data_IF_444964306310
#
_entry.id   IF_444964306310
#
_cell.length_a   1.000
_cell.length_b   1.000
_cell.length_c   1.000
_cell.angle_alpha   90.00
_cell.angle_beta   90.00
_cell.angle_gamma   90.00
#
_symmetry.space_group_name_H-M   'P 1'
#
loop_
_entity.id
_entity.type
_entity.pdbx_description
1 polymer ?
#
# COMPACT_ATOMS: atom_id res chain seq x y z
N UNK A 1 21.00 8.15 1.34
CA UNK A 1 19.92 7.49 1.02
C UNK A 1 19.91 5.95 0.99
N UNK A 2 19.41 5.53 2.26
CA UNK A 2 19.25 3.95 2.67
C UNK A 2 18.86 2.96 1.31
N UNK A 3 19.04 1.76 1.21
CA UNK A 3 18.51 1.27 0.28
C UNK A 3 17.32 0.88 0.79
N UNK A 4 15.93 1.15 -0.09
CA UNK A 4 14.65 0.73 -0.12
C UNK A 4 14.56 -0.81 0.19
N UNK A 5 14.01 -1.15 1.23
CA UNK A 5 13.92 -2.73 1.18
C UNK A 5 12.13 -2.94 1.86
N UNK A 6 12.17 -4.25 1.89
CA UNK A 6 10.81 -4.72 2.29
C UNK A 6 10.02 -4.17 2.96
N UNK A 7 10.45 -3.78 4.63
CA UNK A 7 10.30 -2.86 5.20
C UNK A 7 9.78 -1.40 5.05
N UNK A 8 10.34 -0.77 4.59
CA UNK A 8 10.65 0.76 3.95
C UNK A 8 9.21 1.05 2.95
N UNK A 9 9.07 0.15 2.45
CA UNK A 9 7.89 -0.17 1.49
C UNK A 9 6.89 0.09 2.15
N UNK A 10 6.53 -1.48 2.61
CA UNK A 10 5.23 -2.09 3.75
C UNK A 10 5.00 -0.67 4.48
N UNK A 11 5.81 0.09 5.65
CA UNK A 11 5.68 1.38 5.90
C UNK A 11 5.13 2.44 4.95
N UNK A 12 5.57 2.74 3.85
CA UNK A 12 5.51 4.05 3.09
C UNK A 12 3.51 3.48 2.97
N UNK A 13 3.49 2.23 2.31
CA UNK A 13 2.06 1.34 1.92
C UNK A 13 0.90 1.38 3.07
N UNK A 14 1.63 1.27 4.38
CA UNK A 14 0.48 1.76 5.49
C UNK A 14 0.54 3.23 5.96
N UNK A 15 1.53 3.95 6.02
CA UNK A 15 1.15 5.74 5.63
C UNK A 15 0.19 6.44 4.74
N UNK A 16 0.10 5.99 3.56
CA UNK A 16 -0.19 5.97 2.57
C UNK A 16 -1.97 5.52 2.54
N UNK A 17 -1.87 4.38 2.95
CA UNK A 17 -3.33 3.83 3.39
C UNK A 17 -3.93 4.28 4.90
N UNK A 18 -3.60 4.78 5.85
CA UNK A 18 -3.85 5.28 7.14
C UNK A 18 -4.38 6.90 6.26
N UNK A 19 -3.94 7.77 5.32
CA UNK A 19 -4.08 8.95 4.86
C UNK A 19 -5.04 8.98 3.58
N UNK A 20 -5.91 8.14 3.83
CA UNK A 20 -6.84 8.14 2.64
C UNK A 20 -6.34 7.59 1.83
N UNK A 21 -5.34 7.79 1.04
CA UNK A 21 -4.32 7.83 0.12
C UNK A 21 -4.92 6.52 -0.59
N UNK A 22 -5.66 5.90 -1.31
CA UNK A 22 -5.83 4.32 -1.68
C UNK A 22 -5.14 4.47 -3.23
N UNK A 23 -5.35 4.98 -3.71
CA UNK A 23 -4.90 5.32 -5.16
C UNK A 23 -3.41 4.99 -5.29
N UNK A 24 -2.89 5.56 -4.41
CA UNK A 24 -1.25 5.99 -4.14
C UNK A 24 -0.79 4.21 -3.38
N UNK A 25 -1.67 3.93 -2.94
CA UNK A 25 -1.60 2.72 -2.31
C UNK A 25 -0.89 1.46 -3.07
N UNK A 26 -1.95 1.68 -3.97
CA UNK A 26 -2.21 0.18 -5.26
C UNK A 26 -0.49 0.68 -5.95
N UNK A 27 -0.42 2.46 -6.77
CA UNK A 27 0.58 2.01 -7.46
C UNK A 27 2.26 2.16 -6.69
N UNK A 28 2.21 2.55 -5.38
CA UNK A 28 3.22 2.22 -4.22
C UNK A 28 3.54 0.77 -4.78
N UNK A 29 2.28 -0.44 -4.25
CA UNK A 29 2.39 -1.92 -4.37
C UNK A 29 2.92 -2.52 -5.75
N UNK A 30 2.72 -1.80 -6.72
CA UNK A 30 2.74 -2.22 -8.20
C UNK A 30 4.01 -1.82 -8.64
N UNK A 31 4.87 -0.67 -7.97
CA UNK A 31 6.11 -0.37 -8.05
C UNK A 31 6.78 -1.14 -7.21
N UNK A 32 6.54 -1.52 -5.67
CA UNK A 32 6.80 -2.74 -4.92
C UNK A 32 7.65 -3.61 -5.77
N UNK A 33 6.89 -4.61 -6.51
CA UNK A 33 6.90 -5.28 -7.27
C UNK A 33 7.52 -5.57 -8.46
N UNK A 34 7.61 -4.73 -9.23
CA UNK A 34 8.21 -4.04 -10.13
C UNK A 34 9.96 -4.12 -9.96
N UNK A 35 10.17 -3.56 -9.26
CA UNK A 35 11.48 -3.49 -7.92
C UNK A 35 12.10 -4.54 -8.00
N UNK A 36 11.01 -5.39 -8.07
CA UNK A 36 11.35 -7.08 -8.09
C UNK A 36 11.98 -7.21 -6.52
N UNK A 37 11.11 -6.53 -4.69
CA UNK A 37 10.49 -6.53 -3.71
C UNK A 37 9.11 -7.48 -3.51
N UNK A 38 9.38 -8.48 -2.86
CA UNK A 38 8.75 -9.87 -2.97
C UNK A 38 7.44 -8.83 -1.28
N UNK A 39 5.91 -8.71 -1.58
CA UNK A 39 5.35 -8.45 -0.69
C UNK A 39 5.19 -9.52 0.73
N UNK A 40 5.18 -9.24 1.75
CA UNK A 40 5.27 -9.58 2.45
C UNK A 40 3.54 -9.47 2.95
N UNK A 41 3.09 -10.98 4.08
CA UNK A 41 1.94 -10.76 4.76
C UNK A 41 1.31 -9.57 5.42
N UNK A 42 1.98 -8.40 5.50
CA UNK A 42 1.42 -7.08 6.38
C UNK A 42 1.36 -6.06 5.22
N UNK A 43 2.16 -6.07 4.26
CA UNK A 43 1.87 -5.33 2.39
C UNK A 43 0.61 -5.82 1.92
N UNK A 44 0.45 -7.14 1.76
CA UNK A 44 -1.26 -7.54 1.38
C UNK A 44 -2.05 -6.99 2.17
N UNK A 45 -1.88 -7.29 3.72
CA UNK A 45 -3.18 -6.64 4.51
C UNK A 45 -3.20 -5.30 4.00
N UNK A 46 -1.86 -4.30 3.78
CA UNK A 46 -2.37 -3.34 3.90
C UNK A 46 -2.99 -2.73 2.90
N UNK A 47 -2.73 -3.90 1.79
CA UNK A 47 -3.43 -3.10 -0.25
C UNK A 47 -4.96 -3.37 0.37
N UNK A 48 -5.20 -4.89 0.29
CA UNK A 48 -6.99 -4.80 1.02
C UNK A 48 -6.95 -3.74 1.41
N UNK A 49 -6.99 -3.46 2.95
CA UNK A 49 -7.58 -3.07 3.48
C UNK A 49 -8.06 -1.59 2.62
N UNK A 50 -6.71 -0.50 2.25
CA UNK A 50 -7.00 0.06 1.60
C UNK A 50 -8.19 0.04 0.41
N UNK A 51 -8.03 -0.98 -0.51
CA UNK A 51 -9.27 -1.00 -1.32
C UNK A 51 -10.56 -1.28 -0.69
N UNK A 52 -10.72 -2.27 0.43
CA UNK A 52 -11.85 -1.87 1.18
C UNK A 52 -12.58 -0.69 1.12
N UNK A 53 -11.76 -0.15 2.05
CA UNK A 53 -12.00 1.64 2.35
C UNK A 53 -12.33 2.45 1.26
N UNK A 54 -11.36 2.42 0.22
CA UNK A 54 -11.40 2.99 -0.90
C UNK A 54 -13.32 2.88 -1.52
N UNK A 55 -13.36 1.17 -1.40
CA UNK A 55 -14.99 0.97 -2.02
C UNK A 55 -16.18 1.73 -0.94
N UNK A 56 -15.30 1.56 0.18
CA UNK A 56 -16.27 2.21 1.31
C UNK A 56 -17.14 3.94 0.72
N UNK A 57 -15.59 4.42 0.58
CA UNK A 57 -15.91 6.04 0.37
C UNK A 57 -16.55 6.18 -0.77
N UNK A 58 -16.67 5.77 -2.01
CA UNK A 58 -17.03 5.81 -3.29
C UNK A 58 -18.39 5.44 -3.23
N UNK A 59 -18.61 4.20 -2.28
CA UNK A 59 -20.40 3.89 -1.91
C UNK A 59 -20.98 5.45 -0.87
N UNK A 60 -20.33 6.34 -0.29
CA UNK A 60 -20.44 7.45 0.38
C UNK A 60 -21.14 6.98 2.15
N UNK A 61 -20.78 5.81 1.95
CA UNK A 61 -20.69 5.09 3.39
C UNK A 61 -20.05 5.71 4.82
#
# INVERSE_FOLDING_TARGET
>A
MGDRNVVSWTSLLAGYSWNGLYDCVWELFCQMQFEGFLPNKYTVSTVIAALVNEGVVDLGL
#
